data_IF_122091334192
#
_entry.id   IF_122091334192
#
_cell.length_a   1.000
_cell.length_b   1.000
_cell.length_c   1.000
_cell.angle_alpha   90.00
_cell.angle_beta   90.00
_cell.angle_gamma   90.00
#
_symmetry.space_group_name_H-M   'P 1'
#
loop_
_entity.id
_entity.type
_entity.pdbx_description
1 polymer ?
#
# COMPACT_ATOMS: atom_id res chain seq x y z
N UNK A 1 9.36 12.93 4.06
CA UNK A 1 8.14 12.61 3.47
C UNK A 1 7.27 11.75 4.58
N UNK A 2 6.63 12.37 5.00
CA UNK A 2 5.19 11.56 6.20
C UNK A 2 4.06 10.99 5.51
N UNK A 3 3.70 11.26 4.52
CA UNK A 3 2.39 11.26 3.97
C UNK A 3 2.59 10.20 2.79
N UNK A 4 2.16 9.57 2.39
CA UNK A 4 2.57 8.61 1.17
C UNK A 4 2.31 8.94 0.11
N UNK A 5 2.40 8.48 -0.82
CA UNK A 5 1.48 8.82 -2.18
C UNK A 5 0.05 7.75 -2.88
N UNK A 6 -0.93 8.74 -2.93
CA UNK A 6 -2.16 7.62 -3.60
C UNK A 6 -2.17 7.76 -5.37
N UNK A 7 -1.78 6.54 -6.07
CA UNK A 7 -1.70 6.54 -7.29
C UNK A 7 -3.24 6.08 -8.02
N UNK A 8 -3.69 6.59 -9.30
CA UNK A 8 -4.55 5.37 -9.81
C UNK A 8 -3.77 4.37 -10.94
N UNK A 9 -3.92 3.33 -10.86
CA UNK A 9 -2.98 2.30 -12.12
C UNK A 9 -4.11 2.40 -12.70
N UNK A 10 -4.22 2.24 -13.83
CA UNK A 10 -4.94 1.92 -14.82
C UNK A 10 -4.70 0.45 -15.61
N UNK A 11 -5.54 0.24 -15.15
CA UNK A 11 -5.78 -1.99 -15.84
C UNK A 11 -6.23 -1.76 -17.35
N UNK A 12 -5.17 -2.97 -17.57
CA UNK A 12 -5.47 -3.00 -19.56
C UNK A 12 -7.29 -3.63 -19.51
N UNK A 13 -7.42 -4.45 -18.72
CA UNK A 13 -8.70 -5.13 -18.39
C UNK A 13 -9.28 -4.88 -17.04
N UNK A 14 -10.69 -4.73 -16.94
CA UNK A 14 -11.31 -4.21 -15.97
C UNK A 14 -11.23 -2.94 -15.28
N UNK A 15 -11.59 -2.47 -13.77
CA UNK A 15 -11.90 -1.05 -13.66
C UNK A 15 -10.26 -0.68 -12.82
N UNK A 16 -9.94 0.84 -12.96
CA UNK A 16 -8.88 1.52 -12.43
C UNK A 16 -9.07 1.11 -11.06
N UNK A 17 -7.84 0.80 -10.46
CA UNK A 17 -7.09 0.68 -8.97
C UNK A 17 -6.54 1.95 -8.42
N UNK A 18 -6.72 2.07 -7.27
CA UNK A 18 -6.38 2.53 -6.30
C UNK A 18 -5.20 2.12 -5.67
N UNK A 19 -3.71 2.74 -5.66
CA UNK A 19 -2.73 2.19 -5.29
C UNK A 19 -2.00 2.84 -4.34
N UNK A 20 -1.74 2.39 -3.24
CA UNK A 20 -0.79 3.65 -2.04
C UNK A 20 0.14 3.02 -1.55
N UNK A 21 0.86 4.11 -1.94
CA UNK A 21 2.85 3.58 -1.43
C UNK A 21 2.97 5.03 -0.37
N UNK A 22 3.74 4.13 0.18
CA UNK A 22 4.18 4.61 1.61
C UNK A 22 5.75 4.26 1.87
N UNK A 23 6.47 4.82 2.94
CA UNK A 23 7.84 4.63 3.77
C UNK A 23 7.34 4.83 4.99
N UNK A 24 7.77 3.48 5.19
CA UNK A 24 7.94 3.73 6.73
C UNK A 24 8.87 3.51 7.52
N UNK A 25 9.32 3.83 8.75
CA UNK A 25 10.47 3.57 9.47
C UNK A 25 10.54 2.78 10.04
N UNK A 26 11.53 1.82 9.50
CA UNK A 26 11.46 -0.06 10.57
C UNK A 26 12.06 0.72 11.41
N UNK A 27 12.31 -1.03 12.35
CA UNK A 27 13.14 -0.40 13.58
C UNK A 27 14.35 -0.50 13.91
N UNK A 28 14.68 -0.43 12.62
CA UNK A 28 16.45 -0.31 12.53
C UNK A 28 16.88 1.26 11.74
N UNK A 29 15.74 2.19 11.83
CA UNK A 29 15.76 3.08 11.28
C UNK A 29 15.99 3.41 9.81
N UNK A 30 15.86 1.93 9.14
CA UNK A 30 15.76 1.99 8.04
C UNK A 30 14.81 2.16 7.19
N UNK A 31 14.47 3.21 5.96
CA UNK A 31 13.41 3.23 4.84
C UNK A 31 12.56 2.14 4.37
N UNK A 32 11.76 1.68 5.17
CA UNK A 32 11.14 0.43 4.28
C UNK A 32 9.89 1.37 3.07
N UNK A 33 10.30 0.87 1.93
CA UNK A 33 8.84 1.26 1.10
C UNK A 33 8.20 0.27 0.85
N UNK A 34 6.46 0.76 1.28
CA UNK A 34 5.62 -0.18 0.58
C UNK A 34 4.80 0.19 -0.21
N UNK A 35 3.75 -0.54 -1.06
CA UNK A 35 2.78 -0.39 -1.53
C UNK A 35 2.00 -1.45 -1.44
N UNK A 36 0.51 -0.76 -0.76
CA UNK A 36 -0.96 -1.65 -1.37
C UNK A 36 -2.18 -1.19 -2.05
N UNK A 37 -2.56 -1.90 -2.85
CA UNK A 37 -4.03 -1.62 -3.22
C UNK A 37 -5.15 -1.90 -2.55
N UNK A 38 -6.24 -0.24 -2.52
CA UNK A 38 -6.73 -0.27 -1.55
C UNK A 38 -7.83 -0.47 -2.42
N UNK A 39 -8.30 -0.28 -3.78
CA UNK A 39 -9.68 -1.07 -4.06
C UNK A 39 -9.49 -0.70 -5.49
N UNK A 40 -10.66 -1.03 -6.62
CA UNK A 40 -11.07 -0.72 -7.68
C UNK A 40 -11.59 1.36 -7.79
N UNK A 41 -11.80 1.91 -8.69
CA UNK A 41 -12.27 3.10 -8.93
C UNK A 41 -13.82 3.31 -8.83
N UNK A 42 -14.11 1.52 -8.62
CA UNK A 42 -15.64 1.40 -8.47
C UNK A 42 -16.57 1.71 -7.17
N UNK A 43 -15.05 1.08 -6.34
CA UNK A 43 -15.63 0.78 -4.93
C UNK A 43 -15.21 2.54 -4.37
N UNK A 44 -13.77 2.97 -4.72
CA UNK A 44 -13.99 4.46 -4.57
C UNK A 44 -13.59 5.53 -5.85
N UNK A 45 -14.37 6.27 -6.27
CA UNK A 45 -15.01 7.04 -7.46
C UNK A 45 -14.24 8.22 -7.15
N UNK A 46 -13.94 8.64 -5.96
CA UNK A 46 -13.30 9.94 -5.43
C UNK A 46 -11.91 9.62 -5.30
N UNK A 47 -10.81 10.37 -5.24
CA UNK A 47 -9.13 10.27 -4.73
C UNK A 47 -10.00 10.48 -3.07
N UNK A 48 -10.61 11.49 -3.08
CA UNK A 48 -10.78 11.36 -1.47
C UNK A 48 -11.48 10.47 -0.43
N UNK A 49 -12.59 9.82 -1.28
CA UNK A 49 -12.84 8.47 -0.38
C UNK A 49 -11.46 7.25 -0.40
N UNK A 50 -10.74 7.58 -1.63
CA UNK A 50 -9.39 6.36 -1.57
C UNK A 50 -9.07 7.14 -0.51
N UNK A 51 -8.39 8.04 -0.05
CA UNK A 51 -7.64 8.69 0.85
C UNK A 51 -8.39 8.06 2.33
N UNK A 52 -9.90 8.51 2.48
CA UNK A 52 -10.22 8.17 3.87
C UNK A 52 -9.69 6.42 3.95
N UNK A 53 -9.68 5.94 3.33
CA UNK A 53 -9.68 4.26 3.15
C UNK A 53 -7.98 4.15 3.38
N UNK A 54 -7.26 4.67 2.57
CA UNK A 54 -5.75 4.42 2.94
C UNK A 54 -5.70 5.38 4.75
N UNK A 55 -6.33 5.92 4.79
CA UNK A 55 -6.06 6.54 6.52
C UNK A 55 -6.21 5.31 7.53
N UNK A 56 -7.30 5.00 7.15
CA UNK A 56 -7.83 3.66 8.11
C UNK A 56 -7.34 2.23 8.13
N UNK A 57 -6.42 2.24 6.83
CA UNK A 57 -5.27 1.20 6.34
C UNK A 57 -4.19 1.49 7.18
N UNK A 58 -3.27 2.99 7.22
CA UNK A 58 -2.30 3.43 7.64
C UNK A 58 -2.50 3.24 9.64
N UNK A 59 -3.54 3.62 10.04
CA UNK A 59 -3.51 3.43 11.32
C UNK A 59 -3.68 2.18 11.57
N UNK A 60 -4.33 1.27 10.77
CA UNK A 60 -4.21 -0.11 11.05
C UNK A 60 -2.55 -0.60 10.94
N UNK A 61 -1.97 -0.48 10.17
CA UNK A 61 -0.76 -0.59 10.09
C UNK A 61 0.34 -0.32 11.26
N UNK A 62 0.34 0.87 11.16
CA UNK A 62 0.46 1.61 12.49
C UNK A 62 0.81 1.21 13.52
N UNK A 63 -0.66 0.71 14.33
CA UNK A 63 -1.63 -0.34 14.97
C UNK A 63 -0.85 -1.55 15.32
N UNK A 64 -0.83 -2.13 14.17
CA UNK A 64 -0.32 -3.92 13.87
C UNK A 64 1.52 -3.93 13.99
N UNK A 65 2.12 -2.70 13.07
CA UNK A 65 3.59 -2.44 13.09
C UNK A 65 4.38 -2.95 14.62
N UNK A 66 3.29 -2.83 15.57
CA UNK A 66 4.02 -2.80 17.35
C UNK A 66 3.71 -4.60 17.95
N UNK A 67 3.63 -5.40 16.89
CA UNK A 67 3.45 -6.85 17.16
C UNK A 67 3.97 -7.51 16.11
N UNK A 68 4.47 -7.08 14.93
CA UNK A 68 4.78 -8.23 13.96
C UNK A 68 6.21 -7.66 13.27
N UNK A 69 7.18 -8.11 13.54
CA UNK A 69 8.49 -7.68 13.48
C UNK A 69 8.84 -8.98 12.92
N UNK A 70 8.20 -10.15 12.62
CA UNK A 70 8.63 -11.64 11.42
C UNK A 70 7.65 -11.84 10.85
N UNK A 71 8.40 -12.12 9.36
CA UNK A 71 8.12 -12.26 8.49
C UNK A 71 8.67 -11.58 7.04
N UNK A 72 9.66 -10.90 6.77
CA UNK A 72 10.15 -9.71 5.89
C UNK A 72 10.66 -11.33 4.68
N UNK A 73 10.01 -10.88 3.39
CA UNK A 73 11.21 -11.53 2.04
C UNK A 73 11.22 -12.95 2.09
N UNK A 74 10.25 -13.74 0.92
CA UNK A 74 10.87 -13.84 -0.32
C UNK A 74 9.48 -14.06 -0.98
N UNK A 75 9.34 -12.74 -2.10
CA UNK A 75 8.48 -12.99 -3.31
C UNK A 75 9.59 -12.95 -4.52
N UNK A 76 10.18 -14.01 -4.75
CA UNK A 76 11.17 -14.59 -5.78
C UNK A 76 9.99 -14.41 -7.05
N UNK A 77 10.63 -13.38 -7.78
CA UNK A 77 10.86 -13.50 -9.18
C UNK A 77 10.28 -14.88 -9.75
N UNK A 78 8.94 -14.78 -10.70
CA UNK A 78 8.89 -16.09 -11.63
C UNK A 78 10.22 -16.49 -12.60
N UNK A 79 10.71 -17.74 -12.82
CA UNK A 79 10.93 -18.68 -13.75
C UNK A 79 10.33 -18.73 -14.72
N UNK A 80 11.22 -18.12 -16.19
CA UNK A 80 10.01 -17.94 -17.31
C UNK A 80 11.06 -19.15 -17.75
N UNK A 81 10.27 -20.21 -18.22
CA UNK A 81 10.49 -21.54 -18.83
C UNK A 81 9.32 -22.12 -19.36
#
# INVERSE_FOLDING_TARGET
>A
MQRGSLIRKNRKQGPDVWQFRWSEKGPEGRRIYRKRVIGTLEQYPSEDAARRAVVGLVSEINSSDRRCDYMTTSIGDPPVF
#
